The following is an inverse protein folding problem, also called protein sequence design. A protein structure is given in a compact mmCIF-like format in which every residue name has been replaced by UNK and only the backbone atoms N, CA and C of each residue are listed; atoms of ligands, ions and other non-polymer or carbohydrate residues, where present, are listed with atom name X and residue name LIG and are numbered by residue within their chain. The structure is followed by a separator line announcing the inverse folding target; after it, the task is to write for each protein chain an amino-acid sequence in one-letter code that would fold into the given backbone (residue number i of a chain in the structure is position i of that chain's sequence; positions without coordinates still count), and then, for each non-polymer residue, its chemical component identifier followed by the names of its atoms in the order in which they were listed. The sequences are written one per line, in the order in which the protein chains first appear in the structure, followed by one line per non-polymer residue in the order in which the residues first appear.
data_IF_633664451682
#
_entry.id   IF_633664451682
#
_cell.length_a   1.000
_cell.length_b   1.000
_cell.length_c   1.000
_cell.angle_alpha   90.00
_cell.angle_beta   90.00
_cell.angle_gamma   90.00
#
_symmetry.space_group_name_H-M   'P 1'
#
loop_
_entity.id
_entity.type
_entity.pdbx_description
1 polymer ?
#
# COMPACT_ATOMS: atom_id res chain seq x y z
N UNK A 1 9.65 -3.91 -21.18
CA UNK A 1 10.76 -4.15 -20.50
C UNK A 1 11.44 -2.93 -19.59
N UNK A 2 11.60 -1.40 -20.20
CA UNK A 2 11.85 -0.70 -19.59
C UNK A 2 10.86 -0.29 -18.23
N UNK A 3 9.70 -0.34 -18.38
CA UNK A 3 9.04 -0.04 -17.09
C UNK A 3 9.05 -1.18 -16.32
N UNK A 4 9.27 -2.35 -16.40
CA UNK A 4 9.94 -2.98 -15.32
C UNK A 4 11.02 -2.31 -14.42
N UNK A 5 11.52 -2.56 -15.29
CA UNK A 5 13.57 -1.42 -14.45
C UNK A 5 13.04 -0.25 -13.91
N UNK A 6 12.02 0.55 -14.18
CA UNK A 6 11.92 1.61 -13.74
C UNK A 6 11.02 1.17 -12.13
N UNK A 7 9.99 0.31 -11.81
CA UNK A 7 9.70 -0.11 -11.03
C UNK A 7 10.43 -0.66 -9.62
N UNK A 8 11.60 -1.59 -10.43
CA UNK A 8 12.39 -2.28 -9.62
C UNK A 8 13.31 -0.89 -9.33
N UNK A 9 13.90 -0.23 -9.35
CA UNK A 9 14.59 1.02 -9.65
C UNK A 9 13.95 1.99 -8.26
N UNK A 10 12.68 1.94 -8.10
CA UNK A 10 12.16 2.80 -7.38
C UNK A 10 11.73 2.23 -6.03
N UNK A 11 11.71 1.00 -6.01
CA UNK A 11 11.47 0.11 -5.23
C UNK A 11 13.08 -0.29 -3.94
N UNK A 12 13.86 -0.59 -5.07
CA UNK A 12 15.44 -0.48 -4.48
C UNK A 12 15.36 0.86 -3.92
N UNK A 13 15.31 2.05 -4.06
CA UNK A 13 15.52 3.32 -3.57
C UNK A 13 15.10 3.47 -2.41
N UNK A 14 13.59 3.02 -2.23
CA UNK A 14 12.92 3.16 -0.74
C UNK A 14 13.46 2.58 -0.02
N UNK A 15 14.28 1.26 -0.35
CA UNK A 15 14.49 0.10 0.52
C UNK A 15 15.95 0.66 0.90
N UNK A 16 16.91 0.66 0.08
CA UNK A 16 18.10 2.07 0.38
C UNK A 16 17.28 3.24 1.14
N UNK A 17 16.68 3.95 1.28
CA UNK A 17 16.55 5.30 2.01
C UNK A 17 16.21 4.90 3.13
N UNK A 18 14.92 3.61 3.42
CA UNK A 18 15.02 2.65 5.00
C UNK A 18 16.02 2.10 5.60
N UNK A 19 16.93 1.89 4.78
CA UNK A 19 18.27 1.02 5.29
C UNK A 19 18.91 2.14 5.87
N UNK A 20 19.67 3.10 5.28
CA UNK A 20 20.12 4.25 5.61
C UNK A 20 19.52 4.84 6.79
N UNK A 21 17.94 4.87 7.44
CA UNK A 21 17.76 5.65 8.01
C UNK A 21 17.11 4.47 9.30
N UNK A 22 17.31 2.98 8.81
CA UNK A 22 17.62 2.40 9.78
C UNK A 22 18.84 2.67 11.04
N UNK A 23 19.86 2.59 9.88
CA UNK A 23 21.41 2.80 10.46
C UNK A 23 21.29 3.95 11.07
N UNK A 24 21.11 5.47 10.71
CA UNK A 24 20.80 6.78 11.34
C UNK A 24 20.20 6.38 12.96
N UNK A 25 19.12 5.65 13.02
CA UNK A 25 18.21 5.68 14.05
C UNK A 25 18.48 4.58 15.04
N UNK A 26 19.70 3.52 14.97
CA UNK A 26 20.74 2.60 15.47
C UNK A 26 21.56 3.47 16.33
N UNK A 27 22.21 4.52 15.53
CA UNK A 27 23.50 5.56 15.85
C UNK A 27 23.17 6.62 16.98
N UNK A 28 21.68 6.75 16.82
CA UNK A 28 20.53 7.69 17.97
C UNK A 28 20.26 7.03 18.59
N UNK A 29 20.17 5.61 18.63
CA UNK A 29 20.09 5.06 20.12
C UNK A 29 17.75 5.22 19.96
N UNK A 30 17.47 5.70 18.67
CA UNK A 30 15.88 5.49 18.79
C UNK A 30 15.72 3.89 18.40
N UNK A 31 15.45 3.44 19.41
CA UNK A 31 14.83 2.04 19.31
C UNK A 31 13.50 1.87 19.15
N UNK A 32 12.28 2.38 18.92
CA UNK A 32 11.07 2.52 18.64
C UNK A 32 11.42 2.94 16.96
N UNK A 33 12.35 3.49 16.32
CA UNK A 33 12.12 3.90 14.72
C UNK A 33 12.85 3.15 14.49
N UNK A 34 13.92 2.22 15.15
CA UNK A 34 14.34 1.12 14.45
C UNK A 34 13.43 -0.08 14.13
N UNK A 35 13.09 -0.36 15.21
CA UNK A 35 11.60 -1.09 15.07
C UNK A 35 10.50 -1.30 14.03
N UNK A 36 10.21 0.62 14.05
CA UNK A 36 9.55 0.72 12.82
C UNK A 36 9.77 0.44 11.82
N UNK A 37 10.87 0.90 11.51
CA UNK A 37 11.52 1.14 10.08
C UNK A 37 12.02 -0.54 9.74
N UNK A 38 12.12 -1.68 10.87
CA UNK A 38 12.34 -2.90 10.06
C UNK A 38 11.13 -3.37 10.36
N UNK A 39 9.88 -2.84 10.53
CA UNK A 39 8.67 -3.54 10.64
C UNK A 39 8.32 -3.19 9.19
N UNK A 40 8.39 -1.94 8.41
CA UNK A 40 7.96 -1.07 7.19
C UNK A 40 9.14 -2.15 6.08
N UNK A 41 10.46 -2.34 6.21
CA UNK A 41 11.44 -2.87 5.63
C UNK A 41 10.47 -4.55 5.30
N UNK A 42 10.22 -5.47 6.25
CA UNK A 42 9.54 -6.60 6.05
C UNK A 42 8.00 -6.54 5.28
N UNK A 43 7.56 -5.66 5.46
CA UNK A 43 6.42 -5.45 4.78
C UNK A 43 6.42 -5.46 3.55
N UNK A 44 7.67 -4.55 2.78
CA UNK A 44 7.79 -4.03 1.51
C UNK A 44 8.34 -5.65 0.29
N UNK A 45 8.70 -6.35 1.54
CA UNK A 45 8.89 -7.94 1.03
C UNK A 45 7.66 -8.69 0.65
N UNK A 46 6.08 -8.19 1.41
CA UNK A 46 5.17 -8.88 1.42
C UNK A 46 4.56 -9.33 0.15
N UNK A 47 5.04 -8.46 -1.38
CA UNK A 47 4.55 -8.34 -2.04
C UNK A 47 4.98 -9.56 -2.88
N UNK A 48 6.54 -9.70 -2.88
CA UNK A 48 7.22 -10.96 -3.25
C UNK A 48 6.86 -12.25 -2.62
N UNK A 49 6.61 -12.22 -1.34
CA UNK A 49 6.10 -13.66 -0.36
C UNK A 49 4.68 -14.13 -1.07
N UNK A 50 3.77 -12.96 -1.26
CA UNK A 50 2.35 -13.66 -1.57
C UNK A 50 2.69 -14.33 -3.41
N UNK A 51 3.70 -13.39 -4.17
CA UNK A 51 3.78 -14.20 -5.77
C UNK A 51 4.00 -15.50 -5.96
N UNK A 52 4.87 -15.67 -4.84
CA UNK A 52 5.94 -16.91 -4.59
C UNK A 52 5.00 -17.74 -3.71
N UNK A 53 4.29 -17.90 -2.63
CA UNK A 53 3.68 -18.63 -2.13
C UNK A 53 2.28 -18.80 -2.56
N UNK A 54 1.41 -18.16 -2.93
CA UNK A 54 -0.41 -18.51 -3.07
C UNK A 54 -0.36 -17.73 -4.71
N UNK A 55 0.71 -17.91 -5.54
CA UNK A 55 0.37 -17.88 -7.45
C UNK A 55 -0.09 -16.93 -7.94
N UNK A 56 -0.40 -15.89 -6.82
CA UNK A 56 -0.99 -14.25 -7.10
C UNK A 56 -0.19 -13.49 -8.05
N UNK A 57 -0.74 -12.87 -9.04
CA UNK A 57 -0.03 -12.34 -10.07
C UNK A 57 -0.11 -10.69 -9.32
N UNK A 58 0.35 -10.05 -8.77
CA UNK A 58 0.59 -8.70 -8.68
C UNK A 58 1.13 -7.80 -9.45
N UNK A 59 0.35 -6.84 -10.35
CA UNK A 59 1.07 -5.46 -11.10
C UNK A 59 2.13 -4.76 -10.34
N UNK A 60 3.35 -4.38 -10.96
CA UNK A 60 4.20 -4.01 -10.64
C UNK A 60 3.93 -2.50 -9.76
N UNK A 61 3.20 -2.15 -10.50
CA UNK A 61 2.79 -0.31 -10.21
C UNK A 61 2.04 -0.89 -8.56
N UNK A 62 0.68 -1.99 -8.54
CA UNK A 62 0.11 -1.95 -6.99
C UNK A 62 1.50 -2.03 -6.42
N UNK A 63 2.85 -3.24 -6.47
CA UNK A 63 3.92 -3.28 -5.58
C UNK A 63 4.58 -1.87 -5.62
N UNK A 64 4.43 -1.22 -6.03
CA UNK A 64 5.62 0.48 -5.78
C UNK A 64 4.37 1.25 -5.11
N UNK A 65 2.97 0.85 -5.06
CA UNK A 65 2.20 1.73 -4.62
C UNK A 65 2.12 1.41 -3.16
N UNK A 66 2.03 -0.06 -3.11
CA UNK A 66 1.63 -0.36 -1.83
C UNK A 66 3.03 -0.03 -0.80
N UNK A 67 4.32 0.08 -1.91
CA UNK A 67 5.58 0.20 -0.84
C UNK A 67 5.23 1.40 -1.15
N UNK A 68 5.38 2.56 -1.36
CA UNK A 68 4.99 3.72 -1.75
C UNK A 68 4.35 4.20 -0.51
N UNK A 69 3.13 3.84 -0.46
CA UNK A 69 1.88 4.07 0.63
C UNK A 69 2.66 4.04 2.20
N UNK A 70 3.36 2.65 2.69
CA UNK A 70 3.74 2.42 3.36
C UNK A 70 4.97 3.19 4.16
N UNK A 71 5.41 3.70 3.20
CA UNK A 71 7.00 4.19 3.60
C UNK A 71 6.60 5.69 3.71
N UNK A 72 5.53 6.71 3.06
CA UNK A 72 5.01 7.73 3.20
C UNK A 72 4.39 7.61 4.44
N UNK A 73 3.19 6.70 5.17
CA UNK A 73 2.66 6.76 6.01
C UNK A 73 3.37 6.30 7.55
N UNK A 74 4.30 5.40 7.20
CA UNK A 74 5.22 5.20 8.49
C UNK A 74 6.57 5.97 8.74
N UNK A 75 7.54 5.44 7.94
CA UNK A 75 8.20 6.02 7.67
C UNK A 75 8.68 7.89 7.45
N UNK A 76 8.05 8.58 6.46
CA UNK A 76 7.65 10.03 6.56
C UNK A 76 6.59 10.70 7.68
N UNK A 77 5.32 9.96 7.79
CA UNK A 77 4.63 10.57 8.79
C UNK A 77 5.09 9.99 9.93
N UNK A 78 5.39 8.52 10.31
CA UNK A 78 5.71 8.56 12.18
C UNK A 78 6.96 8.86 12.08
N UNK A 79 8.22 8.53 11.95
CA UNK A 79 9.91 8.21 12.05
C UNK A 79 10.24 10.05 11.77
N UNK A 80 9.81 10.38 10.66
CA UNK A 80 10.05 11.97 10.34
C UNK A 80 8.72 13.50 11.08
N UNK A 81 8.16 12.67 11.53
CA UNK A 81 7.37 13.55 12.15
C UNK A 81 6.10 14.35 10.84
N UNK A 82 6.15 13.85 9.48
CA UNK A 82 4.79 14.66 8.65
C UNK A 82 3.83 15.00 9.31
N UNK A 83 3.67 13.89 9.79
CA UNK A 83 1.80 13.95 10.61
C UNK A 83 1.91 15.11 11.57
N UNK A 84 2.83 15.51 12.23
CA UNK A 84 2.50 16.56 12.81
C UNK A 84 3.08 18.08 11.74
N UNK A 85 4.09 18.20 10.81
CA UNK A 85 4.50 19.36 10.34
C UNK A 85 4.03 19.59 9.14
N UNK A 86 3.44 18.52 8.41
CA UNK A 86 2.12 18.90 7.26
C UNK A 86 0.82 18.83 7.19
N UNK A 87 -0.19 19.55 7.65
CA UNK A 87 -1.30 19.79 8.10
C UNK A 87 -2.33 18.57 6.97
N UNK A 88 -1.66 18.75 6.02
CA UNK A 88 -2.13 17.55 4.59
C UNK A 88 -1.75 16.41 4.90
N UNK A 89 -1.06 16.07 5.37
CA UNK A 89 -0.43 15.12 5.07
C UNK A 89 -0.92 13.85 5.35
N UNK A 90 -1.51 13.66 5.99
CA UNK A 90 -2.93 12.85 6.88
C UNK A 90 -3.76 12.45 6.00
N UNK A 91 -4.44 13.92 5.20
CA UNK A 91 -5.14 13.71 4.73
C UNK A 91 -5.14 13.53 3.14
N UNK A 92 -3.92 13.34 2.60
CA UNK A 92 -3.59 12.43 1.83
C UNK A 92 -2.91 11.25 1.73
N UNK A 93 -3.05 10.71 2.88
CA UNK A 93 -2.53 9.28 2.79
C UNK A 93 -4.00 8.75 3.25
N UNK A 94 -4.68 9.25 4.16
CA UNK A 94 -6.29 8.91 3.99
C UNK A 94 -7.11 8.50 2.93
N UNK A 95 -7.01 9.52 1.86
CA UNK A 95 -7.74 9.90 0.65
C UNK A 95 -6.97 8.45 -0.49
N UNK A 96 -5.60 8.46 -0.14
CA UNK A 96 -4.90 7.41 -1.19
C UNK A 96 -5.61 6.25 -0.61
N UNK A 97 -5.34 6.05 0.49
CA UNK A 97 -5.87 4.60 1.19
C UNK A 97 -7.47 4.06 0.93
N UNK A 98 -8.32 5.01 1.07
CA UNK A 98 -9.88 4.73 0.98
C UNK A 98 -10.22 4.92 -1.05
N UNK A 99 -9.08 5.45 -1.21
CA UNK A 99 -9.47 5.38 -3.13
C UNK A 99 -8.97 3.44 -3.30
N UNK A 100 -7.90 3.55 -2.34
CA UNK A 100 -7.18 2.22 -3.17
C UNK A 100 -8.08 0.89 -2.42
N UNK A 101 -8.91 1.34 -1.97
CA UNK A 101 -9.98 0.20 -0.60
C UNK A 101 -11.40 0.20 -1.46
N UNK A 102 -11.70 1.51 -2.22
CA UNK A 102 -12.93 1.92 -3.30
C UNK A 102 -12.76 0.94 -4.37
N UNK A 103 -11.41 0.54 -4.80
CA UNK A 103 -11.14 -0.25 -6.23
C UNK A 103 -10.94 -1.65 -5.73
N UNK A 104 -10.42 -1.72 -4.35
CA UNK A 104 -10.87 -3.68 -3.96
C UNK A 104 -12.11 -3.55 -3.97
N UNK A 105 -12.84 -2.81 -3.08
CA UNK A 105 -14.37 -3.09 -3.04
C UNK A 105 -15.10 -3.06 -4.16
N UNK A 106 -14.97 -2.49 -5.24
CA UNK A 106 -15.43 -2.31 -6.87
C UNK A 106 -14.91 -3.87 -7.63
N UNK A 107 -13.57 -3.63 -6.99
CA UNK A 107 -13.18 -5.51 -7.78
C UNK A 107 -13.34 -6.72 -7.31
N UNK A 108 -13.96 -7.10 -5.61
CA UNK A 108 -14.79 -8.08 -5.34
C UNK A 108 -16.29 -7.99 -5.87
N UNK A 109 -16.87 -6.93 -6.00
CA UNK A 109 -17.99 -6.99 -6.78
C UNK A 109 -18.02 -7.33 -8.30
N UNK A 110 -17.04 -6.58 -8.75
CA UNK A 110 -17.17 -6.64 -10.36
C UNK A 110 -17.05 -8.55 -10.28
N UNK A 111 -15.69 -8.99 -10.09
CA UNK A 111 -15.27 -10.67 -10.12
C UNK A 111 -17.04 -11.28 -9.74
N UNK A 112 -17.10 -11.12 -8.52
CA UNK A 112 -18.65 -11.75 -8.73
C UNK A 112 -19.86 -11.78 -9.36
N UNK A 113 -19.74 -10.39 -10.31
CA UNK A 113 -20.53 -10.59 -11.25
C UNK A 113 -20.27 -11.00 -12.73
N UNK A 114 -19.38 -11.00 -12.65
CA UNK A 114 -18.19 -11.64 -14.24
C UNK A 114 -18.50 -12.89 -14.12
N UNK A 115 -18.21 -13.49 -13.02
CA UNK A 115 -17.79 -14.78 -12.72
C UNK A 115 -19.59 -16.37 -13.10
N UNK A 116 -18.76 -16.63 -14.14
CA UNK A 116 -20.53 -17.48 -14.98
C UNK A 116 -21.15 -18.32 -13.79
N UNK A 117 -19.89 -18.83 -12.85
CA UNK A 117 -21.00 -20.14 -11.94
C UNK A 117 -21.55 -19.31 -10.71
N UNK A 118 -21.28 -17.94 -10.73
CA UNK A 118 -21.78 -16.53 -9.72
C UNK A 118 -23.13 -16.35 -10.32
N UNK A 119 -24.30 -16.71 -10.14
CA UNK A 119 -25.83 -16.29 -11.03
C UNK A 119 -25.87 -14.85 -10.23
N UNK A 120 -25.14 -13.81 -10.44
CA UNK A 120 -25.03 -12.61 -9.93
C UNK A 120 -25.38 -11.19 -10.88
N UNK A 121 -26.68 -10.65 -10.71
CA UNK A 121 -26.31 -9.47 -11.60
C UNK A 121 -26.50 -8.40 -11.00
N UNK A 122 -25.71 -8.06 -10.39
CA UNK A 122 -25.84 -6.33 -9.62
C UNK A 122 -26.20 -4.93 -10.85
N UNK A 123 -26.60 -4.06 -10.30
CA UNK A 123 -27.33 -3.03 -11.42
C UNK A 123 -25.55 -1.83 -10.96
N UNK A 124 -25.45 -1.55 -11.90
CA UNK A 124 -23.65 -0.57 -11.86
C UNK A 124 -23.83 0.56 -11.09
N UNK A 125 -25.08 1.28 -10.52
CA UNK A 125 -25.38 1.99 -8.82
C UNK A 125 -25.16 0.95 -7.33
N UNK A 126 -25.31 -0.35 -7.98
CA UNK A 126 -25.14 -0.73 -6.38
C UNK A 126 -23.75 -1.31 -6.56
N UNK A 127 -23.19 -1.49 -7.31
CA UNK A 127 -21.82 -1.79 -7.33
C UNK A 127 -21.04 -0.58 -6.93
N UNK A 128 -21.18 0.51 -7.58
CA UNK A 128 -20.47 2.11 -7.15
C UNK A 128 -21.12 2.43 -5.39
N UNK A 129 -22.43 2.08 -5.25
CA UNK A 129 -22.43 2.13 -3.87
C UNK A 129 -22.25 1.05 -2.71
N UNK A 130 -21.47 0.28 -2.90
CA UNK A 130 -20.82 -0.66 -2.44
C UNK A 130 -19.78 -0.76 -2.59
N UNK A 131 -18.53 -0.54 -3.29
CA UNK A 131 -17.89 0.11 -3.13
C UNK A 131 -16.88 1.50 -2.79
N UNK A 132 -17.94 2.65 -2.54
CA UNK A 132 -17.98 3.38 -1.81
C UNK A 132 -17.90 3.20 -0.30
N UNK A 133 -19.33 2.33 -0.04
CA UNK A 133 -19.16 2.11 1.08
C UNK A 133 -18.14 1.26 2.03
N UNK A 134 -17.97 0.40 1.03
CA UNK A 134 -16.61 -1.01 1.68
C UNK A 134 -15.21 0.19 2.37
N UNK A 135 -15.11 1.05 1.23
CA UNK A 135 -14.33 2.04 1.13
C UNK A 135 -13.95 2.80 3.04
N UNK A 136 -15.22 3.50 3.24
CA UNK A 136 -15.84 3.93 4.00
C UNK A 136 -16.02 3.08 5.74
N UNK A 137 -16.00 1.99 5.55
CA UNK A 137 -16.30 0.86 6.56
C UNK A 137 -14.85 0.35 6.77
N UNK A 138 -14.17 0.09 5.46
CA UNK A 138 -12.98 -1.10 5.84
C UNK A 138 -11.51 0.00 6.33
N UNK A 139 -11.44 1.55 5.78
CA UNK A 139 -10.71 2.49 5.84
C UNK A 139 -11.14 3.47 6.99
#
# INVERSE_FOLDING_TARGET
MQEAKFHRRITLLLQFILLVGAAGAIWEQQWLNVLLIAGIIIITLLPLILERRFKVFIPAEFKVLAIAFVFAAVFLGEVHGYYTRFWWWDIVLHTSSGFLLGIVGFLLVYVLNETEQIDMHMRPGFVVFFAFLFALGVG
#
